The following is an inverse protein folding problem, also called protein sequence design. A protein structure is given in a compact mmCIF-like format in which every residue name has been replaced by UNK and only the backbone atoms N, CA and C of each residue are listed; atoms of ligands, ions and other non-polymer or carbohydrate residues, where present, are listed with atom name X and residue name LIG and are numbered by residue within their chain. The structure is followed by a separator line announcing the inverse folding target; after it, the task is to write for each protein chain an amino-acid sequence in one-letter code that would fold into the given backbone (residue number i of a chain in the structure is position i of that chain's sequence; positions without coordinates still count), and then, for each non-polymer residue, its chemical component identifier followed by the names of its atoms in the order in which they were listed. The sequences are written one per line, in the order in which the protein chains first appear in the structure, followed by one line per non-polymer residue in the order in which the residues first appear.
data_IF_919303471034
#
_entry.id   IF_919303471034
#
_cell.length_a   1.000
_cell.length_b   1.000
_cell.length_c   1.000
_cell.angle_alpha   90.00
_cell.angle_beta   90.00
_cell.angle_gamma   90.00
#
_symmetry.space_group_name_H-M   'P 1'
#
loop_
_entity.id
_entity.type
_entity.pdbx_description
1 polymer ?
#
# COMPACT_ATOMS: atom_id res chain seq x y z
N UNK A 1 1.66 1.75 -11.63
CA UNK A 1 0.57 2.33 -10.78
C UNK A 1 0.77 3.87 -11.11
N UNK A 2 -0.70 4.50 -11.22
CA UNK A 2 -1.38 5.79 -10.66
C UNK A 2 -1.35 6.23 -9.61
N UNK A 3 -1.70 7.04 -9.18
CA UNK A 3 -1.59 7.97 -7.61
C UNK A 3 -3.12 7.56 -7.32
N UNK A 4 -3.99 8.02 -8.80
CA UNK A 4 -5.40 8.27 -8.38
C UNK A 4 -5.74 6.62 -8.03
N UNK A 5 -5.26 5.62 -9.11
CA UNK A 5 -5.67 4.07 -9.10
C UNK A 5 -5.37 3.92 -7.37
N UNK A 6 -4.30 4.13 -6.68
CA UNK A 6 -3.97 3.61 -5.74
C UNK A 6 -5.09 4.65 -4.56
N UNK A 7 -5.34 5.56 -4.63
CA UNK A 7 -6.30 6.54 -3.90
C UNK A 7 -7.65 6.00 -4.35
N UNK A 8 -8.00 5.36 -5.14
CA UNK A 8 -8.93 4.32 -5.39
C UNK A 8 -9.51 3.22 -4.47
N UNK A 9 -8.20 2.66 -3.64
CA UNK A 9 -7.96 1.45 -2.57
C UNK A 9 -8.30 1.98 -1.45
N UNK A 10 -8.15 2.92 -0.96
CA UNK A 10 -8.68 3.38 0.16
C UNK A 10 -10.15 2.36 0.94
N UNK A 11 -9.87 1.95 2.31
CA UNK A 11 -11.26 1.12 2.28
C UNK A 11 -10.79 -0.18 1.89
N UNK A 12 -10.15 -0.42 1.23
CA UNK A 12 -10.53 -1.84 0.32
C UNK A 12 -9.35 -2.76 1.13
N UNK A 13 -9.69 -4.09 1.13
CA UNK A 13 -8.54 -5.19 0.77
C UNK A 13 -7.94 -5.33 -0.26
N UNK A 14 -6.58 -5.04 -0.07
CA UNK A 14 -5.49 -5.58 -1.27
C UNK A 14 -4.54 -6.61 -0.77
N UNK A 15 -3.84 -6.86 -2.13
CA UNK A 15 -2.81 -7.30 -2.27
C UNK A 15 -1.79 -6.42 -2.94
N UNK A 16 -0.87 -5.99 -2.48
CA UNK A 16 0.33 -5.18 -2.53
C UNK A 16 1.52 -6.25 -3.12
N UNK A 17 2.41 -5.88 -4.51
CA UNK A 17 3.43 -6.88 -5.00
C UNK A 17 4.09 -5.50 -4.80
N UNK A 18 5.72 -5.53 -4.48
CA UNK A 18 6.58 -4.57 -4.04
C UNK A 18 7.61 -4.71 -4.85
N UNK A 19 8.41 -3.66 -5.21
CA UNK A 19 10.16 -3.45 -5.45
C UNK A 19 10.72 -4.58 -4.67
N UNK A 20 12.02 -4.88 -4.87
CA UNK A 20 12.66 -5.85 -4.17
C UNK A 20 13.49 -5.07 -3.31
N UNK A 21 13.39 -3.88 -3.24
CA UNK A 21 14.36 -2.89 -2.20
C UNK A 21 13.84 -2.66 -0.80
N UNK A 22 12.00 -3.25 -1.01
CA UNK A 22 11.28 -2.53 0.36
C UNK A 22 11.43 -3.75 1.32
N UNK A 23 12.28 -5.01 1.67
CA UNK A 23 12.29 -5.66 2.58
C UNK A 23 11.26 -6.45 1.91
N UNK A 24 10.35 -6.84 1.45
CA UNK A 24 9.01 -7.85 1.22
C UNK A 24 8.86 -7.83 0.02
N UNK A 25 8.54 -8.42 -0.44
CA UNK A 25 7.62 -8.54 -2.04
C UNK A 25 6.32 -8.48 -2.62
N UNK A 26 5.81 -8.92 -0.99
CA UNK A 26 3.97 -8.63 -0.82
C UNK A 26 3.42 -8.27 0.43
N UNK A 27 2.51 -7.33 0.39
CA UNK A 27 1.51 -6.98 1.48
C UNK A 27 0.47 -6.99 1.25
N UNK A 28 -0.05 -8.33 2.31
CA UNK A 28 -1.83 -8.03 2.14
C UNK A 28 -2.20 -7.61 3.20
N UNK A 29 -3.15 -6.28 2.98
CA UNK A 29 -3.79 -5.96 4.00
C UNK A 29 -4.73 -5.17 3.61
N UNK A 30 -5.53 -4.00 4.60
CA UNK A 30 -6.90 -3.35 4.29
C UNK A 30 -5.51 -1.47 4.30
N UNK A 31 -6.11 -0.60 3.34
CA UNK A 31 -6.01 0.44 2.95
C UNK A 31 -6.13 1.25 3.97
N UNK A 32 -5.60 1.99 4.63
CA UNK A 32 -6.18 2.90 5.82
C UNK A 32 -6.73 4.01 5.11
N UNK A 33 -5.63 4.82 4.43
CA UNK A 33 -5.92 5.95 3.72
C UNK A 33 -4.33 6.08 2.98
N UNK A 34 -4.26 7.54 2.24
CA UNK A 34 -2.87 7.53 1.80
C UNK A 34 -2.36 9.10 2.37
N UNK A 35 -1.25 9.49 2.22
CA UNK A 35 -0.94 10.41 2.53
C UNK A 35 0.18 11.57 1.07
N UNK A 36 -0.08 12.72 0.97
CA UNK A 36 0.39 13.46 -0.29
C UNK A 36 1.96 13.73 0.59
N UNK A 37 3.13 13.38 0.52
CA UNK A 37 4.18 13.70 0.67
C UNK A 37 4.81 14.33 -0.50
N UNK A 38 6.15 14.92 -0.11
CA UNK A 38 6.77 15.83 -0.81
C UNK A 38 7.37 15.10 -2.07
N UNK A 39 7.95 13.66 -1.55
CA UNK A 39 8.35 12.73 -2.84
C UNK A 39 7.45 11.79 -3.15
N UNK A 40 6.27 12.17 -3.16
CA UNK A 40 5.12 10.94 -3.85
C UNK A 40 3.99 10.31 -2.87
N UNK A 41 3.40 10.30 -2.89
CA UNK A 41 1.53 9.16 -2.35
C UNK A 41 3.11 8.10 -1.74
N UNK A 42 2.24 7.96 -0.28
CA UNK A 42 2.69 7.04 0.45
C UNK A 42 1.10 6.60 1.20
N UNK A 43 0.74 5.40 0.87
CA UNK A 43 -0.48 4.09 1.43
C UNK A 43 0.14 3.87 2.84
N UNK A 44 -1.20 3.66 3.58
CA UNK A 44 -1.29 3.31 4.73
C UNK A 44 -2.08 2.03 5.16
N UNK A 45 -1.09 1.28 5.42
CA UNK A 45 -2.19 -0.59 5.26
C UNK A 45 -1.80 -0.83 6.59
N UNK A 46 -2.93 -1.73 7.11
CA UNK A 46 -3.25 -2.42 7.98
C UNK A 46 -3.26 -3.95 7.55
N UNK A 47 -1.93 -4.58 7.99
CA UNK A 47 -1.42 -6.15 7.49
C UNK A 47 -2.31 -6.92 8.04
N UNK A 48 -2.89 -8.20 6.84
CA UNK A 48 -3.50 -9.15 7.61
C UNK A 48 -2.81 -10.32 9.06
N UNK A 49 -1.44 -10.22 8.34
CA UNK A 49 -0.61 -10.84 9.49
C UNK A 49 -0.43 -10.43 11.16
N UNK A 50 -0.59 -8.73 10.64
CA UNK A 50 -0.65 -8.26 12.43
C UNK A 50 -1.69 -7.52 12.45
N UNK A 51 -2.96 -7.74 13.13
CA UNK A 51 -4.11 -6.89 13.61
C UNK A 51 -3.37 -5.78 13.97
N UNK A 52 -4.17 -4.72 13.38
CA UNK A 52 -3.65 -3.45 14.65
C UNK A 52 -2.46 -2.55 14.32
N UNK A 53 -1.57 -3.33 13.57
CA UNK A 53 -0.24 -2.69 13.74
C UNK A 53 -0.67 -1.71 12.42
N UNK A 54 0.37 -0.68 11.83
CA UNK A 54 -0.22 0.19 11.22
C UNK A 54 1.44 0.16 9.98
N UNK A 55 1.64 -0.07 8.87
CA UNK A 55 2.59 0.20 8.02
C UNK A 55 2.41 1.11 6.54
N UNK A 56 3.42 1.87 6.21
CA UNK A 56 3.54 2.82 5.22
C UNK A 56 4.39 2.16 4.38
N UNK A 57 3.99 2.85 3.06
CA UNK A 57 4.52 2.11 1.47
C UNK A 57 4.51 3.01 0.79
N UNK A 58 5.69 3.97 0.51
CA UNK A 58 5.88 5.01 -0.75
C UNK A 58 5.29 4.01 -2.35
N UNK A 59 4.34 5.31 -2.80
CA UNK A 59 4.10 4.54 -4.18
C UNK A 59 5.15 4.17 -5.44
N UNK A 60 5.94 4.76 -5.04
CA UNK A 60 7.21 4.18 -5.93
C UNK A 60 7.51 2.67 -5.77
N UNK A 61 7.38 2.53 -4.67
CA UNK A 61 7.73 0.67 -4.62
C UNK A 61 6.63 -0.07 -4.77
N UNK A 62 5.64 0.36 -4.92
CA UNK A 62 4.25 -0.37 -5.65
C UNK A 62 4.31 -0.88 -7.06
N UNK A 63 4.46 -2.23 -7.04
CA UNK A 63 4.70 -2.56 -8.79
C UNK A 63 3.16 -2.97 -9.04
N UNK A 64 2.38 -3.47 -8.38
CA UNK A 64 1.19 -3.68 -8.70
C UNK A 64 -0.05 -3.69 -7.41
N UNK A 65 -1.10 -3.26 -7.50
CA UNK A 65 -2.31 -3.62 -6.54
C UNK A 65 -3.46 -3.97 -7.01
N UNK A 66 -4.06 -5.10 -6.16
CA UNK A 66 -5.46 -5.34 -6.46
C UNK A 66 -6.15 -5.91 -5.72
N UNK A 67 -7.74 -5.08 -5.40
CA UNK A 67 -8.15 -5.63 -3.95
C UNK A 67 -8.85 -7.14 -4.18
N UNK A 68 -8.63 -7.46 -3.03
CA UNK A 68 -9.02 -8.77 -2.53
C UNK A 68 -10.28 -9.19 -1.86
#
# INVERSE_FOLDING_TARGET
MTADELKALVGRRVALELAPASGEREIQGRVLGTIDASDGLVLVLEPERIPGMRRTVHSHHVRSARAI
#
